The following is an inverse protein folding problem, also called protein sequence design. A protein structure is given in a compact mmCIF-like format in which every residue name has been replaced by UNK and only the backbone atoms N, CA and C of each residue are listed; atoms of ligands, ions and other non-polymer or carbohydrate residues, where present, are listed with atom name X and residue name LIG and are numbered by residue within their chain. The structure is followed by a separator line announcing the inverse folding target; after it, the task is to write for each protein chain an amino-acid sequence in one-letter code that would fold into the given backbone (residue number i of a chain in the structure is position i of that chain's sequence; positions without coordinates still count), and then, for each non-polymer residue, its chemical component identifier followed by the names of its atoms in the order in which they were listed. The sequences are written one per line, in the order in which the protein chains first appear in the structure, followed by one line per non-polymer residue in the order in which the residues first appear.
data_IF_099191117646
#
_entry.id   IF_099191117646
#
_cell.length_a   1.000
_cell.length_b   1.000
_cell.length_c   1.000
_cell.angle_alpha   90.00
_cell.angle_beta   90.00
_cell.angle_gamma   90.00
#
_symmetry.space_group_name_H-M   'P 1'
#
loop_
_entity.id
_entity.type
_entity.pdbx_description
1 polymer ?
#
# COMPACT_ATOMS: atom_id res chain seq x y z
N UNK A 1 10.53 -26.23 64.09
CA UNK A 1 10.23 -25.39 63.00
C UNK A 1 9.67 -25.64 61.70
N UNK A 2 8.51 -24.56 61.90
CA UNK A 2 7.63 -25.06 60.21
C UNK A 2 8.44 -24.38 59.33
N UNK A 3 8.22 -25.40 57.94
CA UNK A 3 8.94 -24.45 56.82
C UNK A 3 7.83 -24.75 55.38
N UNK A 4 7.54 -24.12 55.06
CA UNK A 4 7.31 -24.25 53.77
C UNK A 4 7.31 -24.21 52.54
N UNK A 5 7.09 -25.33 52.06
CA UNK A 5 7.26 -26.88 50.83
C UNK A 5 6.72 -25.63 49.73
N UNK A 6 5.26 -25.47 49.73
CA UNK A 6 5.38 -24.42 48.59
C UNK A 6 4.58 -22.80 49.31
N UNK A 7 4.56 -22.27 48.02
CA UNK A 7 3.78 -21.08 48.03
C UNK A 7 2.37 -21.18 48.18
N UNK A 8 1.51 -20.04 49.14
CA UNK A 8 0.26 -20.05 48.57
C UNK A 8 -0.82 -19.85 49.70
N UNK A 9 -2.00 -19.07 49.77
CA UNK A 9 -2.88 -18.19 50.54
C UNK A 9 -3.35 -19.31 51.13
N UNK A 10 -3.66 -20.35 50.68
CA UNK A 10 -4.57 -21.48 50.45
C UNK A 10 -3.78 -22.21 52.05
N UNK A 11 -2.55 -22.51 52.15
CA UNK A 11 -1.65 -23.02 53.39
C UNK A 11 -1.55 -22.30 54.50
N UNK A 12 -2.33 -20.89 54.49
CA UNK A 12 -2.56 -20.61 55.86
C UNK A 12 -3.71 -21.10 56.38
N UNK A 13 -2.88 -21.71 57.96
CA UNK A 13 -4.36 -22.27 58.92
C UNK A 13 -4.53 -21.60 59.86
N UNK A 14 -6.09 -21.14 60.37
CA UNK A 14 -5.74 -20.78 61.81
C UNK A 14 -5.76 -21.84 62.60
N UNK A 15 -5.09 -21.44 64.41
CA UNK A 15 -4.55 -21.79 65.46
C UNK A 15 -5.71 -22.87 65.76
N UNK A 16 -5.09 -24.05 65.98
CA UNK A 16 -5.57 -25.36 66.58
C UNK A 16 -6.21 -25.89 65.26
N UNK A 17 -5.64 -26.14 64.02
CA UNK A 17 -5.63 -26.73 63.24
C UNK A 17 -5.46 -28.24 62.94
N UNK A 18 -5.55 -29.83 62.51
CA UNK A 18 -4.95 -30.68 62.95
C UNK A 18 -4.01 -31.54 61.89
N UNK A 19 -3.32 -31.94 61.83
CA UNK A 19 -2.29 -32.51 61.17
C UNK A 19 -2.18 -33.85 61.40
N UNK A 20 -1.65 -35.20 60.68
CA UNK A 20 -1.48 -35.86 60.41
C UNK A 20 -0.15 -36.09 60.54
N UNK A 21 0.10 -37.41 61.74
CA UNK A 21 1.48 -37.28 62.16
C UNK A 21 2.47 -38.96 60.98
N UNK A 22 2.70 -38.41 59.95
CA UNK A 22 3.77 -39.89 59.03
C UNK A 22 4.04 -41.18 59.78
N UNK A 23 3.64 -42.02 59.43
CA UNK A 23 4.09 -43.31 60.43
C UNK A 23 2.92 -43.88 61.96
N UNK A 24 1.63 -42.68 61.76
CA UNK A 24 1.50 -42.93 63.20
C UNK A 24 -0.38 -42.99 62.66
N UNK A 25 -0.71 -43.88 63.20
CA UNK A 25 -2.60 -43.81 63.22
C UNK A 25 -3.25 -42.63 63.43
N UNK A 26 -4.49 -41.88 62.91
CA UNK A 26 -4.84 -41.06 63.39
C UNK A 26 -5.77 -41.49 64.27
N UNK A 27 -6.32 -41.91 64.50
CA UNK A 27 -7.08 -42.58 65.26
C UNK A 27 -6.44 -42.26 67.06
N UNK A 28 -5.41 -42.47 66.96
CA UNK A 28 -4.33 -42.69 68.33
C UNK A 28 -3.15 -41.31 68.12
N UNK A 29 -2.94 -40.53 67.59
CA UNK A 29 -2.08 -39.45 67.31
C UNK A 29 -2.41 -38.04 66.41
N UNK A 30 -2.73 -37.40 67.16
CA UNK A 30 -2.86 -36.22 66.16
C UNK A 30 -2.30 -34.68 66.46
N UNK A 31 -1.34 -34.04 65.70
CA UNK A 31 -0.65 -33.41 65.39
C UNK A 31 -1.74 -31.88 65.89
N UNK A 32 -1.24 -30.93 66.08
CA UNK A 32 -2.43 -29.70 66.33
C UNK A 32 -0.97 -28.35 66.33
N UNK A 33 -1.55 -27.18 65.66
CA UNK A 33 -0.19 -26.16 65.79
C UNK A 33 -1.58 -25.15 67.17
N UNK A 34 -0.64 -24.93 67.85
CA UNK A 34 -0.91 -23.68 68.87
C UNK A 34 -1.41 -22.74 68.72
N UNK A 35 -0.16 -22.08 67.57
CA UNK A 35 -0.90 -20.78 66.74
C UNK A 35 -0.91 -21.03 65.40
N UNK A 36 -1.84 -19.87 64.64
CA UNK A 36 -2.44 -19.60 63.51
C UNK A 36 -1.12 -20.08 62.62
N UNK A 37 -0.51 -20.55 61.60
CA UNK A 37 0.50 -20.70 60.57
C UNK A 37 -0.18 -19.45 59.65
N UNK A 38 0.17 -18.29 60.00
CA UNK A 38 0.33 -17.40 58.87
C UNK A 38 1.45 -16.91 57.85
N UNK A 39 1.48 -15.91 57.09
CA UNK A 39 2.73 -15.39 55.87
C UNK A 39 2.73 -16.40 54.70
N UNK A 40 1.75 -17.16 54.26
CA UNK A 40 1.56 -18.23 52.63
C UNK A 40 0.95 -16.82 51.97
N UNK A 41 1.78 -16.30 50.98
CA UNK A 41 1.09 -15.57 50.17
C UNK A 41 1.00 -15.89 48.41
N UNK A 42 0.01 -15.95 47.75
CA UNK A 42 0.01 -16.10 46.26
C UNK A 42 -0.12 -14.72 45.52
N UNK A 43 0.32 -14.31 44.36
CA UNK A 43 0.65 -13.34 43.69
C UNK A 43 1.21 -13.54 42.45
N UNK A 44 -0.66 -13.56 41.31
CA UNK A 44 0.22 -13.93 39.86
C UNK A 44 0.71 -12.14 39.23
N UNK A 45 0.98 -12.17 38.28
CA UNK A 45 1.67 -11.30 38.07
C UNK A 45 1.92 -11.23 36.28
N UNK A 46 1.69 -10.23 35.19
CA UNK A 46 2.10 -9.76 34.01
C UNK A 46 3.30 -9.49 34.12
N UNK A 47 4.18 -10.36 33.14
CA UNK A 47 5.30 -9.70 32.75
C UNK A 47 5.57 -9.38 31.38
N UNK A 48 6.18 -8.94 31.10
CA UNK A 48 6.56 -8.38 29.74
C UNK A 48 7.45 -9.37 29.02
N UNK A 49 7.18 -9.88 27.65
CA UNK A 49 7.94 -11.14 27.17
C UNK A 49 8.72 -10.70 25.86
N UNK A 50 9.53 -11.60 25.93
CA UNK A 50 10.60 -11.00 24.83
C UNK A 50 9.52 -11.11 23.61
N UNK A 51 8.55 -11.92 23.17
CA UNK A 51 8.04 -11.68 21.95
C UNK A 51 6.98 -10.40 21.63
N UNK A 52 6.14 -10.13 23.43
CA UNK A 52 5.37 -8.58 23.33
C UNK A 52 6.77 -7.53 22.72
N UNK A 53 8.11 -7.51 23.15
CA UNK A 53 9.26 -6.56 22.89
C UNK A 53 8.98 -7.08 21.24
N UNK A 54 9.35 -7.65 20.47
CA UNK A 54 9.59 -7.72 19.15
C UNK A 54 8.43 -7.56 18.24
N UNK A 55 6.89 -8.26 18.40
CA UNK A 55 6.02 -7.87 18.20
C UNK A 55 6.02 -6.66 18.09
N UNK A 56 6.17 -5.81 18.91
CA UNK A 56 5.58 -3.89 19.28
C UNK A 56 6.74 -3.51 18.49
N UNK A 57 8.13 -3.93 17.85
CA UNK A 57 9.04 -3.59 17.07
C UNK A 57 9.08 -3.99 15.73
N UNK A 58 8.14 -4.97 15.41
CA UNK A 58 7.76 -5.16 14.12
C UNK A 58 6.65 -4.44 14.02
N UNK A 59 5.61 -4.06 14.98
CA UNK A 59 4.60 -3.22 14.33
C UNK A 59 4.99 -1.37 14.00
N UNK A 60 5.77 -1.15 15.09
CA UNK A 60 6.09 0.32 15.18
C UNK A 60 7.19 0.07 13.67
N UNK A 61 8.20 -0.51 13.51
CA UNK A 61 8.38 -0.42 11.86
C UNK A 61 7.59 -0.12 10.95
N UNK A 62 6.72 -1.34 10.62
CA UNK A 62 5.57 -1.02 9.87
C UNK A 62 5.07 0.29 9.41
N UNK A 63 4.79 0.60 11.10
CA UNK A 63 3.76 1.76 11.15
C UNK A 63 4.64 2.85 10.32
N UNK A 64 6.00 2.87 10.73
CA UNK A 64 7.08 4.65 10.38
C UNK A 64 7.29 4.08 9.20
N UNK A 65 7.69 3.17 8.24
CA UNK A 65 7.41 2.94 7.02
C UNK A 65 5.89 3.53 6.33
N UNK A 66 4.83 3.46 6.97
CA UNK A 66 3.66 4.08 6.10
C UNK A 66 3.83 5.43 6.21
N UNK A 67 4.17 6.05 7.61
CA UNK A 67 4.03 7.58 7.78
C UNK A 67 5.75 8.40 6.82
N UNK A 68 6.46 7.38 6.50
CA UNK A 68 7.65 7.73 5.92
C UNK A 68 7.36 8.36 4.04
N UNK A 69 6.73 6.88 4.00
CA UNK A 69 6.20 7.06 2.63
C UNK A 69 5.37 7.84 2.36
N UNK A 70 4.57 8.28 3.04
CA UNK A 70 3.32 10.14 3.34
C UNK A 70 4.42 10.71 3.18
N UNK A 71 5.27 11.04 3.87
CA UNK A 71 6.22 12.32 4.06
C UNK A 71 7.12 12.26 2.70
N UNK A 72 7.82 11.18 2.17
CA UNK A 72 8.69 11.08 1.10
C UNK A 72 7.82 11.52 0.02
N UNK A 73 6.02 11.14 -0.14
CA UNK A 73 5.64 11.63 -1.61
C UNK A 73 4.47 12.46 -1.46
N UNK A 74 4.48 13.87 -0.27
CA UNK A 74 4.70 15.07 -0.18
C UNK A 74 5.68 15.77 -0.73
N UNK A 75 7.14 15.04 -0.58
CA UNK A 75 8.48 16.49 -1.28
C UNK A 75 8.89 15.79 -2.59
N UNK A 76 7.93 14.91 -3.08
CA UNK A 76 8.09 14.02 -5.09
C UNK A 76 8.43 14.82 -5.86
N UNK A 77 9.28 14.40 -6.72
CA UNK A 77 9.48 15.73 -7.85
C UNK A 77 7.40 15.20 -8.38
N UNK A 78 6.99 15.63 -9.69
CA UNK A 78 6.06 15.08 -10.25
C UNK A 78 6.36 14.65 -11.46
N UNK A 79 7.73 14.01 -11.85
CA UNK A 79 8.24 13.11 -12.66
C UNK A 79 8.57 12.08 -12.41
N UNK A 80 8.42 11.98 -11.34
CA UNK A 80 8.70 10.15 -10.32
C UNK A 80 7.93 9.74 -9.78
N UNK A 81 7.52 8.71 -9.82
CA UNK A 81 6.93 8.30 -8.62
C UNK A 81 7.76 7.18 -7.49
N UNK A 82 7.19 7.07 -6.26
CA UNK A 82 7.89 6.39 -5.63
C UNK A 82 7.39 4.86 -5.05
N UNK A 83 8.27 3.76 -5.33
CA UNK A 83 7.54 2.37 -4.74
C UNK A 83 7.35 2.73 -3.60
N UNK A 84 6.33 2.14 -3.28
CA UNK A 84 4.98 1.86 -1.92
C UNK A 84 5.78 1.04 -0.99
N UNK A 85 6.63 0.33 -0.95
CA UNK A 85 7.72 0.01 -0.32
C UNK A 85 8.76 0.28 -0.28
N UNK A 86 9.82 0.06 1.11
CA UNK A 86 11.21 0.68 1.40
C UNK A 86 12.05 -0.44 0.89
N UNK A 87 12.85 0.15 -0.36
CA UNK A 87 14.39 -0.66 -0.10
C UNK A 87 15.08 -1.65 0.62
N UNK A 88 15.16 -0.70 1.90
CA UNK A 88 16.12 -0.96 2.98
C UNK A 88 15.74 0.17 4.16
N UNK A 89 16.10 -0.23 5.48
CA UNK A 89 16.05 0.67 6.41
C UNK A 89 17.10 0.38 7.59
N UNK A 90 16.91 1.44 8.07
CA UNK A 90 18.00 0.93 9.36
C UNK A 90 17.60 1.58 10.48
N UNK A 91 17.45 1.22 11.61
CA UNK A 91 17.24 1.28 13.08
C UNK A 91 17.97 2.33 13.66
N UNK A 92 18.21 3.21 13.92
CA UNK A 92 18.92 3.98 14.69
C UNK A 92 18.93 4.58 16.13
N UNK A 93 17.62 4.58 16.32
CA UNK A 93 17.42 4.38 18.11
C UNK A 93 16.81 3.59 18.23
N UNK A 94 16.47 2.77 19.24
CA UNK A 94 15.41 2.31 19.83
C UNK A 94 15.07 1.96 21.02
N UNK A 95 14.26 2.43 21.69
CA UNK A 95 14.15 2.86 23.04
C UNK A 95 12.64 1.63 23.95
N UNK A 96 12.65 0.88 24.81
CA UNK A 96 11.82 0.30 25.54
C UNK A 96 11.11 1.42 26.94
N UNK A 97 9.57 1.52 26.97
CA UNK A 97 9.65 1.93 28.23
C UNK A 97 9.85 0.76 29.24
N UNK A 98 9.76 -0.53 29.13
CA UNK A 98 9.81 -1.78 29.58
C UNK A 98 11.01 -3.02 29.42
N UNK A 99 11.35 -3.69 30.29
CA UNK A 99 12.51 -4.57 30.15
C UNK A 99 11.50 -5.94 29.93
N UNK A 100 12.06 -7.37 29.27
CA UNK A 100 11.97 -8.33 29.43
C UNK A 100 11.74 -8.90 31.74
N UNK A 101 10.65 -9.75 31.60
CA UNK A 101 10.44 -10.01 33.03
C UNK A 101 9.75 -8.68 34.37
N UNK A 102 9.59 -7.33 33.44
CA UNK A 102 9.32 -6.51 34.17
C UNK A 102 7.88 -6.85 34.27
N UNK A 103 7.35 -6.95 35.76
CA UNK A 103 5.71 -6.46 35.83
C UNK A 103 5.35 -5.56 35.46
N UNK A 104 4.76 -6.02 34.29
CA UNK A 104 3.58 -4.64 33.84
C UNK A 104 2.84 -5.13 32.68
N UNK A 105 1.95 -4.89 32.63
CA UNK A 105 0.34 -4.63 31.67
C UNK A 105 0.81 -4.14 30.69
N UNK A 106 1.73 -3.13 30.24
CA UNK A 106 1.80 -2.09 28.83
C UNK A 106 3.16 -2.37 28.79
N UNK A 107 3.56 -1.89 27.48
CA UNK A 107 5.05 -1.57 27.04
C UNK A 107 4.90 -0.52 26.23
N UNK A 108 5.79 0.25 26.10
CA UNK A 108 5.89 1.21 24.31
C UNK A 108 7.16 1.28 24.27
N UNK A 109 7.09 1.89 23.11
CA UNK A 109 8.34 1.11 21.89
C UNK A 109 8.53 3.23 21.75
N UNK A 110 9.67 3.72 21.53
CA UNK A 110 10.09 4.71 20.80
C UNK A 110 11.19 4.51 19.40
N UNK A 111 11.44 4.82 18.15
CA UNK A 111 12.39 3.77 17.69
C UNK A 111 12.63 5.45 16.20
N UNK A 112 13.79 5.29 16.12
CA UNK A 112 14.47 6.74 15.02
C UNK A 112 14.53 5.75 14.32
N UNK A 113 13.71 5.67 12.84
CA UNK A 113 14.08 4.49 11.73
C UNK A 113 14.56 5.51 10.29
N UNK A 114 15.35 4.66 9.70
CA UNK A 114 15.81 5.46 8.41
C UNK A 114 15.34 4.83 7.40
N UNK A 115 14.40 5.02 6.62
CA UNK A 115 13.86 4.49 5.61
C UNK A 115 14.17 4.80 3.78
N UNK A 116 14.53 4.06 2.82
CA UNK A 116 15.26 4.74 1.81
C UNK A 116 14.02 3.91 0.32
N UNK A 117 13.23 4.29 -0.18
CA UNK A 117 12.19 4.60 -1.18
C UNK A 117 13.32 4.94 -2.62
N UNK A 118 13.23 3.45 -3.44
CA UNK A 118 13.24 3.61 -4.41
C UNK A 118 11.81 4.59 -5.57
N UNK A 119 12.84 4.84 -6.82
CA UNK A 119 11.98 5.81 -7.54
C UNK A 119 12.23 5.47 -8.99
N UNK A 120 10.91 5.44 -9.77
CA UNK A 120 11.03 5.28 -11.20
C UNK A 120 10.46 6.94 -12.01
N UNK A 121 10.88 7.05 -13.19
CA UNK A 121 10.36 7.94 -14.07
C UNK A 121 9.24 7.58 -14.22
N UNK A 122 8.24 8.17 -14.60
CA UNK A 122 7.20 8.15 -15.47
C UNK A 122 7.59 8.36 -16.87
N UNK A 123 8.50 8.98 -17.74
CA UNK A 123 9.10 8.31 -19.37
C UNK A 123 9.71 7.39 -19.29
N UNK A 124 10.42 6.52 -18.07
CA UNK A 124 11.12 5.06 -18.38
C UNK A 124 9.61 4.58 -18.53
N UNK A 125 8.82 4.33 -17.81
CA UNK A 125 7.40 3.56 -17.63
C UNK A 125 6.90 3.97 -19.24
N UNK A 126 6.79 5.03 -19.67
CA UNK A 126 6.39 4.84 -21.11
C UNK A 126 6.82 4.43 -21.83
N UNK A 127 8.54 4.43 -22.15
CA UNK A 127 9.62 3.82 -23.02
C UNK A 127 8.86 2.26 -23.07
N UNK A 128 8.70 1.73 -21.90
CA UNK A 128 8.65 0.54 -21.75
C UNK A 128 7.33 0.23 -22.44
N UNK A 129 6.60 1.00 -22.44
CA UNK A 129 4.79 0.59 -22.96
C UNK A 129 5.27 0.96 -24.61
N UNK A 130 5.18 2.30 -24.91
CA UNK A 130 6.00 1.92 -26.62
C UNK A 130 6.68 0.57 -27.36
N UNK A 131 7.78 0.66 -26.34
CA UNK A 131 8.18 -0.30 -26.47
C UNK A 131 7.72 -1.79 -27.04
N UNK A 132 6.85 -2.23 -26.03
CA UNK A 132 5.81 -3.26 -26.05
C UNK A 132 5.05 -3.38 -27.37
N UNK A 133 4.34 -2.15 -27.31
CA UNK A 133 3.10 -2.11 -28.58
C UNK A 133 3.89 -1.76 -30.20
N UNK A 134 5.41 -1.87 -29.84
CA UNK A 134 6.19 -1.99 -31.18
C UNK A 134 5.86 -3.14 -32.01
N UNK A 135 4.99 -3.14 -33.03
CA UNK A 135 4.67 -4.08 -34.18
C UNK A 135 3.47 -4.57 -34.09
N UNK A 136 2.88 -4.35 -32.89
CA UNK A 136 1.10 -4.68 -32.36
C UNK A 136 0.57 -3.63 -33.01
N UNK A 137 0.63 -2.11 -32.80
CA UNK A 137 -0.06 -0.86 -33.09
C UNK A 137 0.39 -0.34 -34.50
N UNK A 138 -0.22 -0.31 -35.48
CA UNK A 138 0.07 0.38 -36.49
C UNK A 138 0.58 2.01 -36.27
N UNK A 139 1.28 2.22 -36.93
CA UNK A 139 2.34 3.69 -36.65
C UNK A 139 1.05 5.06 -36.85
N UNK A 140 -0.04 4.78 -36.96
CA UNK A 140 -1.25 5.29 -37.40
C UNK A 140 -1.52 6.04 -36.08
N UNK A 141 -1.61 5.27 -35.36
CA UNK A 141 -2.02 5.84 -33.62
C UNK A 141 -1.54 5.83 -32.70
N UNK A 142 -1.85 6.73 -31.70
CA UNK A 142 -1.37 7.35 -30.68
C UNK A 142 -1.71 6.84 -29.39
N UNK A 143 -0.93 6.75 -28.52
CA UNK A 143 -1.59 6.45 -27.00
C UNK A 143 -2.00 7.30 -26.39
N UNK A 144 -3.21 7.43 -25.57
CA UNK A 144 -4.14 7.86 -24.78
C UNK A 144 -4.00 7.74 -23.77
N UNK A 145 -2.86 8.83 -22.96
CA UNK A 145 -2.83 9.02 -21.59
C UNK A 145 -3.31 9.26 -20.76
N UNK A 146 -4.64 9.84 -20.86
CA UNK A 146 -5.41 9.96 -19.66
C UNK A 146 -7.05 8.75 -19.56
N UNK A 147 -6.76 7.71 -20.71
CA UNK A 147 -7.31 6.62 -20.98
C UNK A 147 -6.71 5.27 -20.38
N UNK A 148 -5.04 5.66 -20.81
CA UNK A 148 -4.60 4.50 -20.30
C UNK A 148 -4.00 4.64 -18.88
N UNK A 149 -4.02 2.70 -18.21
CA UNK A 149 -3.40 2.87 -16.61
C UNK A 149 -2.12 2.23 -16.67
N UNK A 150 -1.44 2.35 -15.63
CA UNK A 150 -0.53 1.20 -15.26
C UNK A 150 -0.67 1.08 -13.98
N UNK A 151 -0.59 -0.12 -13.40
CA UNK A 151 -0.61 -0.82 -12.09
C UNK A 151 0.86 -1.35 -12.10
N UNK A 152 1.60 -0.86 -10.41
CA UNK A 152 2.90 -1.63 -10.50
C UNK A 152 2.23 -2.48 -8.52
N UNK A 153 2.54 -3.83 -9.03
CA UNK A 153 2.10 -4.92 -8.79
C UNK A 153 3.58 -6.24 -7.82
N UNK A 154 2.89 -6.82 -6.90
CA UNK A 154 4.43 -7.88 -6.21
C UNK A 154 5.24 -7.23 -6.39
N UNK A 155 5.59 -6.09 -5.61
CA UNK A 155 6.84 -5.44 -5.14
C UNK A 155 7.12 -6.47 -4.64
N UNK A 156 8.52 -7.35 -5.01
CA UNK A 156 9.71 -7.89 -3.70
C UNK A 156 10.33 -6.95 -3.83
N UNK A 157 11.54 -6.66 -2.52
CA UNK A 157 12.39 -5.91 -2.73
C UNK A 157 13.64 -6.90 -1.53
N UNK A 158 14.66 -7.02 -2.45
CA UNK A 158 15.66 -7.55 -1.73
C UNK A 158 16.60 -6.73 -1.70
N UNK A 159 16.73 -6.86 -0.19
CA UNK A 159 17.63 -6.13 0.54
C UNK A 159 18.50 -6.45 0.63
N UNK A 160 19.39 -7.74 0.59
CA UNK A 160 20.61 -8.18 0.69
C UNK A 160 21.57 -7.14 -0.45
N UNK A 161 20.66 -7.57 -1.88
CA UNK A 161 21.37 -6.86 -3.07
C UNK A 161 20.55 -5.26 -3.42
N UNK A 162 20.04 -4.75 -2.25
CA UNK A 162 19.35 -3.57 -2.75
C UNK A 162 18.72 -3.58 -3.96
N UNK A 163 18.33 -3.97 -3.76
CA UNK A 163 17.21 -4.34 -5.33
C UNK A 163 15.62 -4.62 -5.30
N UNK A 164 14.91 -3.66 -6.40
CA UNK A 164 13.48 -4.15 -6.20
C UNK A 164 12.85 -4.87 -7.46
N UNK A 165 12.21 -5.89 -7.48
CA UNK A 165 11.51 -6.09 -8.20
C UNK A 165 9.87 -6.50 -8.74
N UNK A 166 9.07 -5.69 -9.33
CA UNK A 166 7.77 -5.57 -9.46
C UNK A 166 6.90 -6.19 -10.98
N UNK A 167 6.08 -6.31 -11.22
CA UNK A 167 5.08 -6.76 -12.10
C UNK A 167 4.36 -5.29 -12.44
N UNK A 168 4.67 -4.70 -13.70
CA UNK A 168 3.96 -3.40 -14.37
C UNK A 168 2.94 -4.52 -14.80
N UNK A 169 1.68 -3.80 -14.70
CA UNK A 169 0.42 -4.05 -15.58
C UNK A 169 -0.13 -2.73 -16.26
N UNK A 170 0.30 -2.93 -17.79
CA UNK A 170 -0.25 -1.67 -18.36
C UNK A 170 -1.32 -1.99 -19.18
N UNK A 171 -2.22 -1.33 -18.84
CA UNK A 171 -3.24 -0.94 -19.68
C UNK A 171 -3.56 0.22 -20.84
N UNK A 172 -2.70 0.21 -21.96
CA UNK A 172 -2.53 1.11 -23.29
C UNK A 172 -3.90 1.10 -24.09
N UNK A 173 -4.62 2.63 -24.30
CA UNK A 173 -5.54 2.92 -25.13
C UNK A 173 -5.15 3.46 -26.10
N UNK A 174 -5.03 3.22 -27.52
CA UNK A 174 -4.79 3.86 -28.60
C UNK A 174 -5.64 4.21 -29.49
N UNK A 175 -5.42 5.43 -29.77
CA UNK A 175 -6.50 6.22 -31.40
C UNK A 175 -5.70 6.44 -31.80
N UNK A 176 -6.48 6.34 -33.73
CA UNK A 176 -6.40 6.84 -34.27
C UNK A 176 -5.42 8.26 -34.15
N UNK A 177 -4.00 8.68 -34.92
CA UNK A 177 -3.60 9.78 -35.06
C UNK A 177 -4.45 10.84 -35.81
N UNK A 178 -5.17 11.37 -35.42
CA UNK A 178 -5.62 12.74 -36.44
C UNK A 178 -5.35 14.39 -36.30
N UNK A 179 -4.03 14.35 -36.99
CA UNK A 179 -3.49 15.79 -37.28
C UNK A 179 -5.04 16.76 -37.44
N UNK A 180 -5.48 17.04 -36.50
CA UNK A 180 -6.95 17.92 -36.54
C UNK A 180 -6.99 18.66 -37.48
N UNK A 181 -5.38 19.64 -37.29
CA UNK A 181 -5.23 21.49 -37.94
C UNK A 181 -5.02 20.86 -39.62
N UNK A 182 -4.26 19.64 -39.92
CA UNK A 182 -3.93 19.53 -41.59
C UNK A 182 -5.07 18.83 -41.86
N UNK A 183 -5.79 18.28 -41.58
CA UNK A 183 -7.31 17.70 -42.06
C UNK A 183 -8.06 19.03 -41.68
N UNK A 184 -8.19 19.67 -41.28
CA UNK A 184 -9.24 20.57 -41.28
C UNK A 184 -8.96 21.08 -42.45
N UNK A 185 -7.60 21.63 -42.69
CA UNK A 185 -7.19 22.33 -43.80
C UNK A 185 -7.63 22.20 -45.14
N UNK A 186 -7.38 20.29 -45.06
CA UNK A 186 -7.78 19.90 -46.24
C UNK A 186 -9.15 20.01 -46.73
N UNK A 187 -9.77 19.76 -45.57
CA UNK A 187 -11.53 19.72 -45.73
C UNK A 187 -12.31 20.68 -45.75
N UNK A 188 -11.60 22.25 -46.00
CA UNK A 188 -12.33 23.38 -46.32
C UNK A 188 -13.15 23.49 -47.55
N UNK A 189 -14.47 24.10 -47.35
CA UNK A 189 -15.23 24.32 -48.53
C UNK A 189 -16.17 23.02 -49.15
N UNK A 190 -15.50 21.51 -48.45
CA UNK A 190 -15.95 20.34 -48.72
C UNK A 190 -17.27 20.56 -48.05
N UNK A 191 -18.32 19.43 -49.01
CA UNK A 191 -19.80 18.83 -48.34
C UNK A 191 -19.26 17.71 -47.38
N UNK A 192 -20.30 17.68 -46.27
CA UNK A 192 -20.52 16.46 -45.79
C UNK A 192 -19.96 15.15 -46.70
N UNK A 193 -20.37 14.87 -47.15
CA UNK A 193 -19.72 13.44 -48.14
C UNK A 193 -18.82 13.18 -47.97
N UNK A 194 -17.93 14.24 -48.80
CA UNK A 194 -16.67 14.53 -49.17
C UNK A 194 -15.83 13.86 -47.62
N UNK A 195 -16.54 14.64 -46.90
CA UNK A 195 -15.82 14.79 -45.45
C UNK A 195 -16.27 13.30 -44.79
N UNK A 196 -16.77 12.58 -44.67
CA UNK A 196 -16.56 11.57 -44.41
C UNK A 196 -16.00 10.12 -45.20
N UNK A 197 -16.25 10.33 -46.40
CA UNK A 197 -15.52 9.83 -47.54
C UNK A 197 -13.74 9.55 -47.00
N UNK A 198 -13.53 10.90 -46.71
CA UNK A 198 -12.05 11.09 -46.34
C UNK A 198 -11.51 10.72 -44.97
N UNK A 199 -12.42 10.94 -44.11
CA UNK A 199 -12.19 10.84 -42.52
C UNK A 199 -12.47 8.83 -42.50
N UNK A 200 -13.36 8.23 -43.53
CA UNK A 200 -13.40 6.87 -43.27
C UNK A 200 -12.28 6.22 -43.51
N UNK A 201 -12.19 6.88 -44.69
CA UNK A 201 -10.43 6.16 -45.07
C UNK A 201 -9.15 5.94 -44.22
N UNK A 202 -9.57 6.57 -43.22
CA UNK A 202 -8.26 6.61 -42.17
C UNK A 202 -8.67 5.37 -41.27
N UNK A 203 -7.59 4.67 -41.64
CA UNK A 203 -7.25 3.47 -40.59
C UNK A 203 -7.81 3.29 -39.23
N UNK A 204 -9.24 2.46 -38.84
CA UNK A 204 -9.12 2.74 -37.16
C UNK A 204 -10.80 3.64 -36.90
N UNK A 205 -11.46 4.45 -38.29
CA UNK A 205 -12.01 5.34 -38.27
C UNK A 205 -13.29 4.58 -38.35
N UNK A 206 -14.28 4.39 -37.48
CA UNK A 206 -15.60 3.37 -37.87
C UNK A 206 -16.48 4.21 -38.04
N UNK A 207 -16.73 5.79 -36.68
CA UNK A 207 -17.79 6.20 -37.42
C UNK A 207 -17.44 7.95 -37.79
N UNK A 208 -18.09 8.59 -38.83
CA UNK A 208 -18.07 10.15 -38.78
C UNK A 208 -19.58 11.10 -38.37
N UNK A 209 -19.32 11.75 -37.56
CA UNK A 209 -20.71 12.85 -37.51
C UNK A 209 -20.09 13.99 -37.59
N UNK A 210 -20.84 14.70 -38.81
CA UNK A 210 -20.76 16.01 -39.19
C UNK A 210 -21.88 17.15 -38.24
N UNK A 211 -21.42 17.62 -37.41
CA UNK A 211 -22.33 18.66 -36.64
C UNK A 211 -22.14 20.36 -37.53
N UNK A 212 -23.17 20.60 -38.05
CA UNK A 212 -22.97 22.41 -38.86
C UNK A 212 -23.99 23.44 -37.60
N UNK A 213 -22.94 24.26 -36.95
CA UNK A 213 -24.03 24.78 -35.73
C UNK A 213 -24.21 25.79 -36.30
N UNK A 214 -23.92 26.24 -37.53
CA UNK A 214 -24.40 27.56 -38.43
C UNK A 214 -25.01 27.08 -39.78
N UNK A 215 -26.15 27.08 -40.03
CA UNK A 215 -26.29 26.29 -41.82
C UNK A 215 -27.55 28.37 -42.36
N UNK A 216 -26.50 28.54 -43.50
CA UNK A 216 -27.04 29.59 -44.34
C UNK A 216 -28.40 29.35 -45.00
N UNK A 217 -29.57 29.95 -45.05
CA UNK A 217 -30.73 29.48 -45.41
C UNK A 217 -30.22 29.44 -47.01
N UNK A 218 -30.73 28.33 -47.92
CA UNK A 218 -30.68 27.99 -49.40
C UNK A 218 -29.28 28.03 -49.53
N UNK A 219 -27.94 27.99 -49.26
CA UNK A 219 -26.81 27.12 -49.10
C UNK A 219 -26.28 26.46 -49.04
N UNK A 220 -25.73 25.09 -49.93
CA UNK A 220 -25.21 23.88 -49.94
C UNK A 220 -25.02 23.55 -48.38
N UNK A 221 -24.79 22.75 -47.71
CA UNK A 221 -24.05 22.62 -46.52
C UNK A 221 -22.69 22.21 -46.77
N UNK A 222 -21.69 23.23 -46.47
CA UNK A 222 -20.58 22.98 -46.64
C UNK A 222 -19.63 23.34 -45.19
N UNK A 223 -18.46 22.63 -45.51
CA UNK A 223 -17.50 23.37 -44.62
C UNK A 223 -17.27 25.07 -44.69
N UNK A 224 -16.83 25.91 -43.39
CA UNK A 224 -16.15 26.97 -43.37
C UNK A 224 -15.10 26.81 -44.93
N UNK A 225 -14.57 28.24 -45.16
CA UNK A 225 -13.21 28.72 -45.78
C UNK A 225 -12.50 28.36 -44.89
N UNK A 226 -12.60 29.27 -43.94
CA UNK A 226 -11.49 29.46 -42.45
C UNK A 226 -11.36 27.61 -41.50
N UNK A 227 -10.48 27.17 -41.87
CA UNK A 227 -9.94 26.11 -40.77
C UNK A 227 -9.91 26.64 -39.52
N UNK A 228 -9.78 27.15 -38.82
CA UNK A 228 -10.40 27.85 -37.91
C UNK A 228 -12.14 27.43 -37.00
N UNK A 229 -12.80 27.99 -37.95
CA UNK A 229 -14.27 27.47 -37.59
C UNK A 229 -14.50 26.02 -37.96
N UNK A 230 -13.40 25.04 -38.20
CA UNK A 230 -13.88 23.44 -38.16
C UNK A 230 -13.01 22.87 -37.25
N UNK A 231 -13.46 22.36 -36.18
CA UNK A 231 -13.54 21.72 -34.93
C UNK A 231 -13.49 20.27 -35.30
N UNK A 232 -12.56 19.58 -35.35
CA UNK A 232 -12.36 17.90 -35.27
C UNK A 232 -12.20 17.73 -33.65
N UNK A 233 -12.96 16.84 -33.42
CA UNK A 233 -12.71 16.38 -32.35
C UNK A 233 -12.97 14.28 -32.25
N UNK A 234 -11.84 13.58 -31.82
CA UNK A 234 -11.84 11.96 -32.21
C UNK A 234 -12.59 11.67 -30.19
N UNK A 235 -13.63 10.90 -30.66
CA UNK A 235 -14.24 10.03 -29.77
C UNK A 235 -14.00 8.69 -29.32
N UNK A 236 -13.45 8.27 -27.81
CA UNK A 236 -14.19 7.14 -27.64
C UNK A 236 -15.32 6.47 -27.46
#
# INVERSE_FOLDING_TARGET
KILATKFGKEYNLPSNSNFTIKGASSNNYIGKNSDAITGGTKKETTVVSEKDLEDLLESIVEKLEKEALSKAQEQKDSNFELLPKAISFEVLEKKYTKKEGEESGNVGISARIEYQFGKYGKEDIRNVVDSLSRGEVPGTYALIEGESSVEITDITVDQKNKSASAKIKVNAIYSPKVESEKLASGLRGKNESYVKKQIESIAGITDVRVDFRRTLPLFPKILPQNSKNIRIEVKN
#
